data_IF_396121480667
#
_entry.id   IF_396121480667
#
_cell.length_a   1.000
_cell.length_b   1.000
_cell.length_c   1.000
_cell.angle_alpha   90.00
_cell.angle_beta   90.00
_cell.angle_gamma   90.00
#
_symmetry.space_group_name_H-M   'P 1'
#
loop_
_entity.id
_entity.type
_entity.pdbx_description
1 polymer ?
#
# COMPACT_ATOMS: atom_id res chain seq x y z
N UNK A 1 -5.67 -26.83 -21.05
CA UNK A 1 -6.37 -27.86 -19.58
C UNK A 1 -4.53 -27.84 -18.23
N UNK A 2 -3.48 -28.10 -19.10
CA UNK A 2 -2.33 -28.24 -18.53
C UNK A 2 -1.90 -27.00 -18.07
N UNK A 3 -1.90 -25.58 -19.05
CA UNK A 3 -1.82 -24.53 -18.82
C UNK A 3 -2.24 -23.50 -17.92
N UNK A 4 -4.40 -23.88 -17.65
CA UNK A 4 -4.65 -23.18 -16.90
C UNK A 4 -4.51 -23.85 -15.74
N UNK A 5 -4.18 -25.18 -15.43
CA UNK A 5 -3.61 -26.16 -13.57
C UNK A 5 -2.31 -25.25 -13.45
N UNK A 6 -1.43 -24.64 -14.15
CA UNK A 6 -0.48 -24.44 -13.80
C UNK A 6 -0.46 -22.83 -13.28
N UNK A 7 -1.38 -22.55 -14.09
CA UNK A 7 -1.71 -21.07 -13.42
C UNK A 7 -2.77 -21.10 -12.29
N UNK A 8 -3.75 -22.14 -12.27
CA UNK A 8 -4.02 -22.08 -11.06
C UNK A 8 -3.05 -22.48 -10.00
N UNK A 9 -2.27 -23.20 -9.89
CA UNK A 9 -1.42 -24.24 -8.75
C UNK A 9 -0.58 -23.14 -8.48
N UNK A 10 -0.06 -21.90 -9.30
CA UNK A 10 1.04 -20.95 -9.13
C UNK A 10 0.15 -20.02 -8.75
N UNK A 11 -0.74 -19.69 -8.71
CA UNK A 11 -1.81 -18.46 -8.08
C UNK A 11 -2.25 -18.92 -6.83
N UNK A 12 -2.37 -19.99 -6.29
CA UNK A 12 -2.35 -20.79 -4.83
C UNK A 12 -1.03 -20.45 -3.94
N UNK A 13 0.16 -20.90 -4.86
CA UNK A 13 1.40 -20.60 -3.49
C UNK A 13 1.60 -19.22 -3.56
N UNK A 14 1.47 -18.61 -4.82
CA UNK A 14 1.19 -17.03 -4.38
C UNK A 14 0.39 -16.25 -2.93
N UNK A 15 -0.93 -16.80 -3.05
CA UNK A 15 -1.76 -16.78 -1.91
C UNK A 15 -1.44 -17.22 -0.51
N UNK A 16 -0.66 -18.16 -0.69
CA UNK A 16 -0.01 -19.00 0.41
C UNK A 16 1.38 -18.43 0.76
N UNK A 17 1.88 -17.47 -0.16
CA UNK A 17 3.33 -17.07 0.00
C UNK A 17 3.03 -15.65 1.12
N UNK A 18 1.91 -15.02 0.07
CA UNK A 18 1.28 -13.35 0.56
C UNK A 18 1.20 -13.59 2.09
N UNK A 19 0.43 -14.76 2.89
CA UNK A 19 -0.32 -15.02 3.82
C UNK A 19 0.86 -15.51 4.69
N UNK A 20 1.77 -16.01 4.18
CA UNK A 20 2.88 -16.63 5.20
C UNK A 20 4.06 -15.34 5.50
N UNK A 21 4.21 -14.23 4.61
CA UNK A 21 4.97 -13.15 4.71
C UNK A 21 4.01 -12.34 5.81
N UNK A 22 2.95 -11.95 5.99
CA UNK A 22 2.10 -11.38 6.67
C UNK A 22 2.17 -12.36 8.02
N UNK A 23 2.56 -13.41 8.51
CA UNK A 23 2.46 -14.40 9.36
C UNK A 23 3.63 -13.84 10.02
N UNK A 24 5.08 -13.82 9.24
CA UNK A 24 6.46 -13.91 9.60
C UNK A 24 6.73 -12.56 10.09
N UNK A 25 5.80 -11.62 9.21
CA UNK A 25 6.05 -9.93 9.62
C UNK A 25 5.45 -9.23 11.17
N UNK A 26 4.49 -10.22 11.23
CA UNK A 26 3.73 -10.01 12.71
C UNK A 26 4.28 -10.70 13.59
N UNK A 27 4.86 -11.70 13.45
CA UNK A 27 5.33 -12.81 14.20
C UNK A 27 6.98 -11.63 14.63
N UNK A 28 7.40 -11.59 14.07
CA UNK A 28 9.24 -10.85 13.84
C UNK A 28 8.83 -9.15 14.88
N UNK A 29 7.23 -8.87 14.62
CA UNK A 29 7.29 -7.42 15.49
C UNK A 29 6.77 -7.44 16.58
N UNK A 30 6.28 -9.10 16.95
CA UNK A 30 5.79 -9.50 18.25
C UNK A 30 6.87 -10.10 19.06
N UNK A 31 7.88 -10.72 18.55
CA UNK A 31 9.45 -10.92 19.05
C UNK A 31 10.11 -9.78 19.41
N UNK A 32 10.29 -8.59 18.29
CA UNK A 32 10.82 -7.40 19.32
C UNK A 32 9.78 -6.90 19.95
N UNK A 33 8.81 -6.77 20.17
CA UNK A 33 8.21 -5.61 21.56
C UNK A 33 8.78 -6.55 22.60
N UNK A 34 8.66 -7.56 22.45
CA UNK A 34 8.99 -8.85 23.77
C UNK A 34 10.56 -9.08 23.64
N UNK A 35 11.43 -8.49 23.12
CA UNK A 35 12.90 -8.13 23.37
C UNK A 35 13.43 -7.18 24.30
N UNK A 36 12.57 -5.95 23.11
CA UNK A 36 12.61 -4.82 23.98
C UNK A 36 12.27 -4.62 25.16
N UNK A 37 10.45 -4.91 25.51
CA UNK A 37 10.51 -5.30 27.04
C UNK A 37 11.06 -5.84 28.00
N UNK A 38 11.39 -6.92 27.40
CA UNK A 38 12.96 -7.97 28.37
C UNK A 38 13.61 -6.88 29.02
N UNK A 39 14.50 -6.66 27.80
CA UNK A 39 15.45 -5.21 28.18
C UNK A 39 15.02 -4.28 28.75
N UNK A 40 13.61 -3.84 28.95
CA UNK A 40 13.28 -2.28 30.21
C UNK A 40 13.07 -3.02 31.40
N UNK A 41 11.96 -4.10 31.34
CA UNK A 41 11.08 -4.45 32.57
C UNK A 41 11.42 -5.90 33.08
N UNK A 42 12.13 -6.38 32.58
CA UNK A 42 12.58 -8.23 32.66
C UNK A 42 11.28 -9.07 32.32
N UNK A 43 11.16 -9.98 33.15
CA UNK A 43 10.09 -11.03 32.92
C UNK A 43 8.52 -9.75 32.36
N UNK A 44 8.23 -8.78 33.41
CA UNK A 44 6.93 -8.31 33.51
C UNK A 44 6.60 -7.42 32.40
N UNK A 45 8.09 -6.87 32.24
CA UNK A 45 8.16 -5.84 30.91
C UNK A 45 7.88 -6.67 29.24
N UNK A 46 8.28 -8.11 29.72
CA UNK A 46 8.28 -9.05 28.22
C UNK A 46 6.59 -9.53 27.97
N UNK A 47 6.14 -9.74 29.35
CA UNK A 47 4.53 -10.24 29.57
C UNK A 47 3.60 -8.57 28.37
N UNK A 48 4.33 -7.87 29.45
CA UNK A 48 3.08 -6.60 28.84
C UNK A 48 3.65 -6.28 27.36
N UNK A 49 4.55 -6.36 26.75
CA UNK A 49 5.18 -5.91 25.46
C UNK A 49 4.66 -6.77 24.57
N UNK A 50 4.21 -8.56 24.89
CA UNK A 50 3.67 -9.36 24.47
C UNK A 50 2.23 -9.21 24.28
N UNK A 51 1.39 -8.92 25.44
CA UNK A 51 -0.29 -8.15 25.29
C UNK A 51 -0.28 -7.03 24.36
N UNK A 52 0.76 -6.20 24.60
CA UNK A 52 0.64 -4.71 23.79
C UNK A 52 0.53 -5.46 22.21
N UNK A 53 1.58 -6.19 21.58
CA UNK A 53 1.94 -6.37 20.69
C UNK A 53 1.54 -7.46 19.75
N UNK A 54 0.42 -8.36 20.57
CA UNK A 54 -1.28 -9.11 20.77
C UNK A 54 -1.92 -8.23 20.18
N UNK A 55 -2.58 -7.42 20.66
CA UNK A 55 -3.81 -6.22 21.15
C UNK A 55 -3.07 -5.35 19.41
N UNK A 56 -1.73 -4.91 19.08
CA UNK A 56 -1.08 -4.34 18.15
C UNK A 56 -1.62 -5.35 16.73
N UNK A 57 -0.96 -6.54 16.80
CA UNK A 57 -1.53 -7.39 15.50
C UNK A 57 -3.41 -7.72 15.12
N UNK A 58 -4.11 -7.64 16.60
CA UNK A 58 -5.24 -7.86 15.99
C UNK A 58 -6.06 -7.02 15.33
N UNK A 59 -5.59 -5.45 15.93
CA UNK A 59 -6.20 -4.39 15.70
C UNK A 59 -5.73 -4.03 14.32
N UNK A 60 -4.26 -4.20 13.87
CA UNK A 60 -3.73 -4.34 12.55
C UNK A 60 -4.58 -5.07 11.41
N UNK A 61 -4.99 -6.10 12.05
CA UNK A 61 -5.62 -7.22 11.22
C UNK A 61 -7.02 -6.86 10.83
N UNK A 62 -7.33 -6.79 11.76
CA UNK A 62 -9.23 -5.99 11.45
C UNK A 62 -9.66 -4.97 11.19
N UNK A 63 -8.67 -3.68 11.56
CA UNK A 63 -8.92 -2.42 11.06
C UNK A 63 -8.00 -1.79 10.37
N UNK A 64 -7.19 -2.31 9.83
CA UNK A 64 -5.79 -1.22 9.04
C UNK A 64 -6.49 -0.97 8.30
N UNK A 65 -7.57 -1.48 7.26
CA UNK A 65 -8.28 -0.78 5.90
C UNK A 65 -8.70 0.91 6.46
N UNK A 66 -9.38 0.80 7.63
CA UNK A 66 -10.15 1.62 8.14
C UNK A 66 -8.94 3.03 8.87
N UNK A 67 -8.29 2.24 8.99
CA UNK A 67 -6.98 3.44 9.55
C UNK A 67 -6.14 4.15 8.50
N UNK A 68 -6.45 3.33 7.25
CA UNK A 68 -5.71 3.56 6.37
C UNK A 68 -6.30 4.90 5.52
N UNK A 69 -7.50 4.15 5.21
CA UNK A 69 -9.01 5.68 4.41
C UNK A 69 -8.72 6.59 5.72
N UNK A 70 -9.10 6.31 7.14
CA UNK A 70 -8.90 7.42 7.64
C UNK A 70 -7.96 8.12 7.69
N UNK A 71 -6.73 7.87 8.16
CA UNK A 71 -5.22 8.91 7.30
C UNK A 71 -5.24 9.67 6.30
N UNK A 72 -5.40 8.70 5.42
CA UNK A 72 -5.70 9.69 3.94
C UNK A 72 -7.12 10.34 3.33
N UNK A 73 -7.48 10.76 4.58
CA UNK A 73 -9.15 11.33 5.43
C UNK A 73 -9.90 11.01 3.58
N UNK A 74 -10.05 9.98 3.69
CA UNK A 74 -11.17 9.22 2.31
C UNK A 74 -12.34 9.43 2.53
N UNK A 75 -13.60 9.79 2.01
CA UNK A 75 -14.85 10.10 1.60
C UNK A 75 -15.35 8.36 0.80
N UNK A 76 -16.45 7.78 2.21
CA UNK A 76 -16.94 6.94 0.99
C UNK A 76 -17.53 7.61 0.41
N UNK A 77 -18.22 7.14 -1.03
CA UNK A 77 -18.70 7.54 -2.36
C UNK A 77 -19.60 6.17 -2.26
N UNK A 78 -20.79 6.53 -3.22
CA UNK A 78 -21.97 5.41 -3.94
C UNK A 78 -22.21 6.06 -5.19
N UNK A 79 -23.81 5.59 -5.60
CA UNK A 79 -24.23 5.43 -7.10
C UNK A 79 -24.91 6.63 -7.00
N UNK A 80 -25.18 7.36 -6.25
CA UNK A 80 -25.78 9.31 -5.73
C UNK A 80 -24.72 9.93 -5.99
N UNK A 81 -23.60 9.87 -5.15
CA UNK A 81 -22.73 11.06 -5.05
C UNK A 81 -21.35 11.03 -5.94
N UNK A 82 -21.41 9.84 -6.35
CA UNK A 82 -20.13 9.61 -7.61
C UNK A 82 -21.32 8.74 -8.83
N UNK A 83 -22.03 8.55 -9.39
CA UNK A 83 -22.40 7.76 -10.28
C UNK A 83 -21.65 7.04 -11.39
N UNK A 84 -20.80 8.21 -12.03
CA UNK A 84 -19.69 7.41 -13.27
C UNK A 84 -18.89 6.61 -12.41
N UNK A 85 -18.13 7.35 -11.52
CA UNK A 85 -16.54 6.46 -10.89
C UNK A 85 -17.26 5.19 -10.37
N UNK A 86 -18.31 5.14 -9.26
CA UNK A 86 -18.98 4.02 -9.08
C UNK A 86 -19.85 3.16 -9.93
N UNK A 87 -20.28 2.87 -10.70
CA UNK A 87 -20.70 2.18 -12.19
C UNK A 87 -19.09 1.78 -12.16
N UNK A 88 -18.26 2.57 -12.94
CA UNK A 88 -17.14 1.99 -13.23
C UNK A 88 -16.28 1.11 -12.61
N UNK A 89 -15.90 1.24 -10.97
CA UNK A 89 -15.28 -0.04 -10.13
C UNK A 89 -16.79 -1.09 -10.14
N UNK A 90 -18.17 -0.80 -9.89
CA UNK A 90 -18.78 -1.89 -10.19
C UNK A 90 -18.84 -3.04 -11.74
N UNK A 91 -18.86 -2.57 -12.49
CA UNK A 91 -18.43 -3.07 -13.78
C UNK A 91 -16.97 -4.03 -13.79
N UNK A 92 -16.32 -3.06 -13.63
CA UNK A 92 -14.61 -3.77 -13.21
C UNK A 92 -14.73 -4.37 -12.32
N UNK A 93 -14.94 -4.84 -10.77
CA UNK A 93 -15.00 -5.31 -10.28
C UNK A 93 -15.95 -7.21 -10.50
N UNK A 94 -17.20 -6.91 -11.27
CA UNK A 94 -18.06 -7.80 -11.95
C UNK A 94 -17.19 -8.65 -13.05
N UNK A 95 -16.30 -7.71 -13.68
CA UNK A 95 -15.47 -8.61 -14.99
C UNK A 95 -14.54 -9.34 -14.36
N UNK A 96 -13.89 -8.96 -13.16
CA UNK A 96 -13.09 -9.40 -12.36
C UNK A 96 -13.50 -10.76 -11.07
N UNK A 97 -14.45 -10.45 -11.52
CA UNK A 97 -15.38 -12.04 -10.64
C UNK A 97 -14.74 -11.68 -8.82
N UNK A 98 -15.14 -10.76 -8.70
CA UNK A 98 -14.74 -9.48 -7.28
C UNK A 98 -15.94 -9.50 -7.33
N UNK A 99 -16.55 -9.96 -5.15
CA UNK A 99 -17.61 -9.14 -5.11
C UNK A 99 -17.43 -7.14 -5.00
N UNK A 100 -18.17 -6.44 -5.31
CA UNK A 100 -18.57 -5.04 -5.00
C UNK A 100 -17.48 -4.51 -3.83
N UNK A 101 -16.36 -3.54 -3.70
CA UNK A 101 -15.33 -2.88 -2.91
C UNK A 101 -16.06 -1.75 -2.75
N UNK A 102 -15.92 -1.54 -1.34
CA UNK A 102 -16.23 0.04 -0.92
C UNK A 102 -14.82 1.02 -1.82
N UNK A 103 -15.93 2.13 -1.97
CA UNK A 103 -15.42 3.32 -2.96
C UNK A 103 -15.04 4.72 -2.71
N UNK A 104 -14.15 4.97 -2.31
CA UNK A 104 -13.82 5.82 -1.94
C UNK A 104 -13.22 7.48 -2.59
N UNK A 105 -13.74 8.30 -2.19
CA UNK A 105 -12.68 9.79 -2.76
C UNK A 105 -11.86 10.65 -2.15
N UNK A 106 -10.66 10.77 -2.52
CA UNK A 106 -9.80 11.58 -1.61
C UNK A 106 -9.43 13.14 -1.72
N UNK A 107 -9.86 14.06 -1.66
CA UNK A 107 -9.43 15.70 -1.93
C UNK A 107 -8.30 15.86 -2.39
N UNK A 108 -7.76 15.63 -3.32
CA UNK A 108 -5.78 15.43 -3.14
C UNK A 108 -5.62 15.98 -4.38
N UNK A 109 -4.73 16.94 -4.48
CA UNK A 109 -4.63 17.81 -6.09
C UNK A 109 -3.53 16.67 -6.53
N UNK A 110 -2.45 16.00 -6.04
CA UNK A 110 -2.18 14.54 -6.66
C UNK A 110 -2.60 13.80 -7.26
N UNK A 111 -2.11 13.10 -8.13
CA UNK A 111 -3.31 11.93 -9.15
C UNK A 111 -2.61 10.81 -8.52
N UNK A 112 -3.29 10.06 -7.73
CA UNK A 112 -3.17 8.69 -7.50
C UNK A 112 -4.73 8.21 -6.94
N UNK A 113 -4.44 6.53 -7.05
CA UNK A 113 -5.59 5.61 -6.32
C UNK A 113 -4.89 4.15 -5.18
N UNK A 114 -5.46 3.67 -4.92
CA UNK A 114 -4.84 2.74 -3.85
C UNK A 114 -5.92 1.50 -3.58
N UNK A 115 -6.16 0.52 -3.23
CA UNK A 115 -6.58 -0.69 -2.70
C UNK A 115 -6.21 -0.59 -1.74
N UNK A 116 -7.45 -0.97 -0.63
CA UNK A 116 -6.64 -1.74 0.51
C UNK A 116 -7.70 -3.11 1.39
N UNK A 117 -7.75 -3.17 2.32
CA UNK A 117 -8.59 -4.55 2.80
C UNK A 117 -7.65 -5.90 3.26
N UNK A 118 -8.38 -6.47 4.34
CA UNK A 118 -7.54 -7.71 4.49
C UNK A 118 -8.11 -9.09 3.41
N UNK A 119 -8.95 -9.24 2.73
CA UNK A 119 -9.57 -9.78 2.11
C UNK A 119 -10.99 -9.47 0.87
N UNK A 120 -10.92 -10.13 -0.24
CA UNK A 120 -12.27 -9.17 -1.24
C UNK A 120 -12.77 -8.61 -1.02
N UNK A 121 -13.48 -9.84 -0.11
CA UNK A 121 -15.45 -9.25 0.11
C UNK A 121 -15.16 -7.94 1.53
N UNK A 122 -14.07 -7.87 2.25
CA UNK A 122 -13.57 -6.59 3.17
C UNK A 122 -12.54 -5.59 2.29
N UNK A 123 -12.49 -4.94 1.29
CA UNK A 123 -12.24 -4.13 0.54
C UNK A 123 -12.45 -3.24 0.18
N UNK A 124 -11.42 -2.25 -0.07
CA UNK A 124 -11.61 -0.77 -0.20
C UNK A 124 -10.80 -0.17 -1.83
N UNK A 125 -11.63 0.30 -2.67
CA UNK A 125 -10.70 1.03 -3.58
C UNK A 125 -11.25 3.09 -3.43
N UNK A 126 -9.68 3.35 -3.48
CA UNK A 126 -9.95 4.95 -3.79
C UNK A 126 -8.98 5.77 -4.70
N UNK A 127 -9.74 7.02 -4.95
CA UNK A 127 -8.72 7.69 -5.62
C UNK A 127 -9.19 8.80 -5.18
N UNK A 128 -8.16 10.27 -6.20
CA UNK A 128 -8.03 11.13 -5.62
C UNK A 128 -8.65 11.82 -6.26
N UNK A 129 -9.04 13.15 -6.51
CA UNK A 129 -9.23 14.22 -7.03
C UNK A 129 -8.61 14.47 -8.08
N UNK A 130 -7.74 14.47 -7.59
CA UNK A 130 -6.45 14.86 -8.64
C UNK A 130 -6.32 13.80 -10.24
N UNK A 131 -6.64 12.37 -9.43
CA UNK A 131 -6.39 11.34 -10.71
C UNK A 131 -7.72 11.62 -11.95
N UNK A 132 -8.93 11.99 -11.06
CA UNK A 132 -9.99 12.26 -11.64
C UNK A 132 -9.86 13.34 -12.69
N UNK A 133 -8.86 14.33 -12.39
CA UNK A 133 -8.71 15.76 -13.54
C UNK A 133 -7.94 15.18 -14.06
N UNK A 134 -6.75 14.32 -14.23
CA UNK A 134 -5.52 14.20 -14.99
C UNK A 134 -5.89 13.34 -16.51
N UNK A 135 -6.74 11.93 -15.52
CA UNK A 135 -7.16 10.86 -16.87
C UNK A 135 -8.25 10.97 -17.32
N UNK A 136 -8.39 10.51 -18.92
CA UNK A 136 -9.59 10.69 -19.29
C UNK A 136 -10.36 9.16 -18.30
N UNK A 137 -11.28 8.93 -18.61
CA UNK A 137 -12.40 7.80 -17.94
C UNK A 137 -11.94 6.29 -18.89
N UNK A 138 -11.08 6.14 -19.90
CA UNK A 138 -9.98 5.08 -20.26
C UNK A 138 -9.09 4.45 -19.37
N UNK A 139 -8.71 5.77 -19.35
CA UNK A 139 -7.23 5.68 -18.61
C UNK A 139 -7.32 5.47 -16.99
N UNK A 140 -8.44 5.69 -16.34
CA UNK A 140 -9.05 5.79 -14.69
C UNK A 140 -9.71 4.24 -14.82
N UNK A 141 -10.45 3.74 -15.80
CA UNK A 141 -10.57 1.94 -16.08
C UNK A 141 -9.49 1.22 -16.01
N UNK A 142 -8.17 1.67 -16.44
CA UNK A 142 -6.89 1.34 -16.43
C UNK A 142 -6.37 0.67 -14.95
N UNK A 143 -6.43 2.01 -14.73
CA UNK A 143 -5.87 2.28 -12.72
C UNK A 143 -6.89 1.30 -11.79
N UNK A 144 -8.28 1.36 -12.17
CA UNK A 144 -8.96 0.97 -10.93
C UNK A 144 -8.96 -0.34 -11.26
N UNK A 145 -8.70 -1.05 -12.69
CA UNK A 145 -8.80 -2.38 -13.17
C UNK A 145 -7.10 -2.99 -12.06
N UNK A 146 -6.19 -2.27 -12.26
CA UNK A 146 -5.28 -2.60 -11.77
C UNK A 146 -5.39 -3.06 -10.26
N UNK A 147 -5.88 -1.44 -9.42
CA UNK A 147 -6.18 -1.67 -8.41
C UNK A 147 -6.86 -3.16 -7.82
N UNK A 148 -8.30 -3.77 -8.71
CA UNK A 148 -8.77 -4.60 -8.39
C UNK A 148 -8.32 -6.04 -8.88
N UNK A 149 -6.90 -5.92 -9.45
CA UNK A 149 -5.54 -6.73 -9.66
C UNK A 149 -5.67 -7.40 -8.50
N UNK A 150 -4.99 -6.27 -7.92
CA UNK A 150 -4.40 -6.20 -6.09
C UNK A 150 -5.36 -7.55 -5.39
N UNK A 151 -6.47 -6.42 -5.41
CA UNK A 151 -7.42 -7.29 -4.41
C UNK A 151 -7.49 -8.34 -4.72
N UNK A 152 -7.53 -8.90 -6.37
CA UNK A 152 -8.04 -10.51 -6.77
C UNK A 152 -6.98 -11.28 -6.55
N UNK A 153 -5.55 -10.88 -6.27
CA UNK A 153 -4.27 -11.52 -6.05
C UNK A 153 -4.28 -11.22 -4.56
N UNK A 154 -4.97 -10.87 -4.02
CA UNK A 154 -5.07 -10.77 -2.28
C UNK A 154 -4.00 -10.80 -1.55
N UNK A 155 -2.87 -9.71 -2.55
CA UNK A 155 -1.48 -8.92 -1.84
C UNK A 155 -1.78 -7.80 -1.03
N UNK A 156 -2.90 -7.14 -1.21
CA UNK A 156 -3.98 -5.80 -0.12
C UNK A 156 -3.31 -6.27 1.00
N UNK A 157 -3.49 -7.28 1.82
CA UNK A 157 -3.18 -7.47 3.29
C UNK A 157 -2.26 -6.88 3.61
N UNK A 158 -0.91 -7.48 2.81
CA UNK A 158 0.59 -6.83 3.28
C UNK A 158 0.34 -5.70 3.23
N UNK A 159 0.46 -4.78 2.22
CA UNK A 159 0.09 -3.64 2.21
C UNK A 159 -0.60 -3.10 3.19
N UNK A 160 -1.96 -3.06 3.67
CA UNK A 160 -2.37 -2.55 4.31
C UNK A 160 -1.80 -2.95 5.48
N UNK A 161 -1.30 -4.26 6.47
CA UNK A 161 -1.62 -3.73 7.61
C UNK A 161 0.48 -3.52 7.60
N UNK A 162 1.67 -3.64 6.79
CA UNK A 162 2.96 -2.89 6.92
C UNK A 162 2.44 -1.03 6.57
N UNK A 163 1.53 -0.54 6.00
CA UNK A 163 1.73 0.55 6.02
C UNK A 163 1.00 1.25 7.50
N UNK A 164 0.10 0.94 7.94
CA UNK A 164 -0.94 0.61 9.35
C UNK A 164 0.40 0.61 10.47
N UNK A 165 1.34 -0.40 10.67
CA UNK A 165 2.11 -0.73 11.71
C UNK A 165 3.23 0.01 11.32
N UNK A 166 3.55 0.99 10.13
CA UNK A 166 4.87 1.45 9.89
C UNK A 166 4.04 3.01 10.56
N UNK A 167 2.75 3.08 10.26
CA UNK A 167 2.73 4.50 10.72
C UNK A 167 2.53 4.44 12.09
N UNK A 168 2.02 3.49 12.86
CA UNK A 168 1.90 3.61 14.66
C UNK A 168 3.69 3.59 14.76
N UNK A 169 4.50 2.75 14.54
CA UNK A 169 5.62 2.98 14.83
C UNK A 169 6.26 4.10 14.48
N UNK A 170 6.00 5.03 13.55
CA UNK A 170 6.46 6.32 13.12
C UNK A 170 5.52 7.57 14.17
N UNK A 171 4.10 7.22 14.78
CA UNK A 171 3.67 7.65 15.18
C UNK A 171 4.16 7.86 17.00
N UNK A 172 4.97 6.94 17.46
CA UNK A 172 5.14 5.99 18.18
C UNK A 172 6.75 6.87 18.82
N UNK A 173 7.65 6.86 17.36
CA UNK A 173 8.69 7.43 17.76
C UNK A 173 8.64 8.90 17.83
N UNK A 174 7.45 9.78 17.10
CA UNK A 174 7.30 11.09 17.04
C UNK A 174 6.90 11.31 18.62
N UNK A 175 5.84 10.64 19.24
CA UNK A 175 5.82 10.65 20.43
C UNK A 175 6.80 10.81 21.42
N UNK A 176 7.61 9.39 21.21
CA UNK A 176 8.80 9.19 22.26
C UNK A 176 9.93 11.03 22.11
N UNK A 177 9.77 11.24 20.50
CA UNK A 177 10.60 12.44 20.59
C UNK A 177 10.29 13.64 21.02
N UNK A 178 8.90 14.06 20.64
CA UNK A 178 8.14 15.16 21.91
C UNK A 178 8.15 15.23 23.36
N UNK A 179 7.70 13.50 23.82
CA UNK A 179 7.86 13.90 25.33
C UNK A 179 9.30 13.66 25.79
N UNK A 180 10.02 13.41 24.81
CA UNK A 180 11.46 13.21 25.65
C UNK A 180 12.20 14.16 25.76
N UNK A 181 12.13 15.82 25.50
CA UNK A 181 12.56 16.84 25.77
C UNK A 181 13.62 17.21 24.51
N UNK A 182 14.07 18.27 24.73
CA UNK A 182 15.03 18.63 23.92
C UNK A 182 16.06 19.34 24.88
N UNK A 183 17.21 19.42 24.94
CA UNK A 183 18.13 20.45 25.69
C UNK A 183 18.33 21.65 24.87
N UNK A 184 18.77 22.99 25.61
CA UNK A 184 19.11 23.71 24.98
C UNK A 184 20.29 23.85 23.27
N UNK A 185 20.65 22.24 23.35
CA UNK A 185 21.79 22.37 22.24
C UNK A 185 20.83 21.67 21.14
N UNK A 186 19.40 21.72 21.36
CA UNK A 186 18.70 20.67 20.09
C UNK A 186 18.71 19.15 20.18
N UNK A 187 19.48 18.81 21.39
CA UNK A 187 19.76 16.89 21.33
C UNK A 187 18.50 16.94 22.08
N UNK A 188 18.09 15.67 22.03
CA UNK A 188 17.14 14.86 23.04
C UNK A 188 17.77 15.03 24.57
N UNK A 189 17.25 15.18 25.24
CA UNK A 189 17.33 15.14 26.46
C UNK A 189 17.18 14.09 27.56
N UNK A 190 16.42 13.04 26.92
CA UNK A 190 16.35 11.54 27.24
C UNK A 190 17.21 10.78 26.12
N UNK A 191 18.21 9.97 26.87
CA UNK A 191 18.88 8.77 26.05
C UNK A 191 17.53 7.69 25.39
N UNK A 192 16.92 7.27 26.30
CA UNK A 192 16.28 6.62 26.08
C UNK A 192 14.94 7.01 24.80
N UNK A 193 14.56 7.96 24.65
CA UNK A 193 13.50 8.49 23.71
C UNK A 193 14.60 8.28 22.79
N UNK A 194 16.13 8.33 22.21
CA UNK A 194 16.80 8.27 21.06
C UNK A 194 16.95 6.82 20.64
N UNK A 195 17.04 6.13 22.02
CA UNK A 195 17.38 4.96 21.61
C UNK A 195 15.95 4.10 21.07
N UNK A 196 14.70 4.68 21.68
CA UNK A 196 13.59 3.74 20.88
C UNK A 196 13.46 4.34 19.79
N UNK A 197 13.60 6.04 19.38
CA UNK A 197 13.84 5.87 17.79
C UNK A 197 14.49 5.82 16.84
N UNK A 198 16.05 5.78 17.45
CA UNK A 198 17.20 4.50 16.84
C UNK A 198 16.77 2.78 16.23
N UNK A 199 15.35 2.75 16.98
CA UNK A 199 15.38 1.15 16.96
C UNK A 199 13.93 1.18 16.07
N UNK A 200 12.65 2.10 16.55
CA UNK A 200 11.89 2.32 15.50
C UNK A 200 11.39 2.44 14.17
N UNK A 201 12.61 3.48 14.00
CA UNK A 201 12.69 4.21 12.58
C UNK A 201 13.19 3.37 11.65
N UNK A 202 14.53 2.55 11.36
CA UNK A 202 14.90 1.46 10.50
C UNK A 202 13.35 0.13 10.64
N UNK A 203 12.85 -0.01 11.41
CA UNK A 203 12.21 -0.99 11.68
C UNK A 203 10.80 -0.66 10.93
N UNK A 204 9.57 0.55 11.01
CA UNK A 204 9.05 0.83 10.46
C UNK A 204 9.65 1.12 8.67
N UNK A 205 10.69 1.58 8.12
CA UNK A 205 11.52 1.25 7.09
C UNK A 205 11.54 -0.18 6.18
N UNK A 206 11.54 -0.98 6.99
CA UNK A 206 12.02 -2.52 7.17
C UNK A 206 10.35 -3.04 6.63
N UNK A 207 9.57 -2.41 6.90
CA UNK A 207 8.02 -2.71 6.81
C UNK A 207 7.21 -2.57 5.40
N UNK A 208 8.01 -1.57 5.44
CA UNK A 208 7.69 -0.71 4.28
C UNK A 208 8.33 -1.50 3.04
N UNK A 209 9.57 -1.84 3.06
CA UNK A 209 10.41 -2.46 2.00
C UNK A 209 9.68 -4.15 1.97
N UNK A 210 9.15 -4.69 3.22
CA UNK A 210 8.84 -6.33 2.69
C UNK A 210 6.98 -6.22 2.21
N UNK A 211 6.70 -4.79 2.28
CA UNK A 211 4.91 -4.79 1.97
C UNK A 211 5.75 -4.80 -0.13
N UNK A 212 6.79 -4.24 -0.40
CA UNK A 212 7.22 -3.91 -1.86
C UNK A 212 7.50 -5.07 -2.89
N UNK A 213 6.86 -5.51 -3.98
CA UNK A 213 7.74 -6.22 -4.37
C UNK A 213 6.97 -5.69 -5.95
N UNK A 214 8.44 -5.89 -6.83
CA UNK A 214 8.13 -5.64 -8.35
C UNK A 214 7.08 -6.67 -9.23
N UNK A 215 7.53 -8.23 -8.93
CA UNK A 215 6.91 -9.14 -9.70
C UNK A 215 5.02 -9.21 -8.84
N UNK A 216 4.90 -8.30 -7.75
CA UNK A 216 3.07 -8.36 -7.29
C UNK A 216 2.84 -7.21 -8.20
N UNK A 217 3.62 -6.17 -8.81
CA UNK A 217 3.25 -4.88 -9.53
C UNK A 217 3.02 -5.32 -10.79
N UNK A 218 4.12 -5.99 -11.52
CA UNK A 218 3.54 -6.75 -13.17
C UNK A 218 2.47 -7.76 -12.94
N UNK A 219 2.51 -8.64 -12.22
CA UNK A 219 1.18 -9.41 -11.81
C UNK A 219 -0.31 -8.42 -12.03
N UNK A 220 0.00 -7.05 -11.05
CA UNK A 220 -1.30 -6.38 -11.20
C UNK A 220 -1.30 -5.53 -12.42
N UNK A 221 -0.55 -5.33 -13.21
CA UNK A 221 -0.57 -4.21 -14.39
C UNK A 221 -0.90 -5.83 -15.36
N UNK A 222 -0.53 -6.99 -15.19
CA UNK A 222 -0.96 -7.88 -16.23
C UNK A 222 -2.69 -8.03 -16.47
N UNK A 223 -3.15 -8.20 -14.72
CA UNK A 223 -4.37 -8.47 -14.04
C UNK A 223 -5.19 -7.42 -14.46
N UNK A 224 -5.11 -6.21 -14.31
CA UNK A 224 -5.87 -5.19 -14.47
C UNK A 224 -5.84 -4.41 -16.18
N UNK A 225 -4.74 -5.14 -17.20
CA UNK A 225 -4.87 -5.26 -18.37
C UNK A 225 -6.35 -6.20 -18.78
N UNK A 226 -5.99 -7.37 -18.57
CA UNK A 226 -7.14 -8.25 -18.82
C UNK A 226 -8.53 -7.87 -18.19
N UNK A 227 -8.36 -7.38 -16.91
CA UNK A 227 -9.56 -7.15 -16.47
C UNK A 227 -10.34 -5.82 -16.81
N UNK A 228 -10.08 -4.83 -17.80
CA UNK A 228 -10.38 -3.53 -18.53
C UNK A 228 -10.19 -3.87 -19.63
N UNK A 229 -9.55 -4.91 -20.02
CA UNK A 229 -9.43 -5.31 -21.63
C UNK A 229 -8.51 -4.31 -22.31
N UNK A 230 -7.92 -3.45 -21.92
CA UNK A 230 -6.86 -2.40 -22.49
C UNK A 230 -5.97 -2.69 -21.87
N UNK A 231 -4.88 -2.85 -22.45
CA UNK A 231 -3.73 -2.74 -21.79
C UNK A 231 -3.13 -1.64 -22.13
N UNK A 232 -3.22 -0.93 -22.98
CA UNK A 232 -2.97 0.28 -23.67
C UNK A 232 -3.13 1.94 -22.57
N UNK A 233 -5.10 1.48 -22.30
CA UNK A 233 -5.07 2.49 -21.26
C UNK A 233 -4.34 2.89 -20.25
N UNK A 234 -4.34 1.96 -19.35
CA UNK A 234 -3.42 1.72 -18.10
C UNK A 234 -1.95 1.91 -18.43
N UNK A 235 -1.19 1.97 -19.62
CA UNK A 235 0.11 2.15 -19.91
C UNK A 235 0.18 3.53 -20.15
N UNK A 236 -0.76 4.42 -20.81
CA UNK A 236 -1.00 5.89 -20.85
C UNK A 236 -1.43 6.51 -19.56
N UNK A 237 -2.02 5.54 -18.37
CA UNK A 237 -1.97 6.12 -17.76
C UNK A 237 -1.23 6.08 -16.52
N UNK A 238 -0.22 5.66 -16.76
CA UNK A 238 0.86 5.46 -15.53
C UNK A 238 1.63 6.82 -16.17
N UNK A 239 2.27 6.77 -17.70
CA UNK A 239 2.83 8.08 -18.34
C UNK A 239 2.63 9.22 -17.84
N UNK A 240 1.22 9.70 -17.87
CA UNK A 240 0.68 10.64 -17.64
C UNK A 240 0.68 11.16 -16.00
N UNK A 241 0.40 9.82 -15.08
CA UNK A 241 1.08 10.22 -13.61
C UNK A 241 2.22 10.38 -13.43
N UNK A 242 3.19 9.46 -13.76
CA UNK A 242 4.62 9.67 -13.98
C UNK A 242 4.99 11.12 -14.66
N UNK A 243 4.47 11.87 -15.31
CA UNK A 243 5.17 13.32 -16.04
C UNK A 243 4.13 14.34 -14.82
N UNK A 244 3.46 14.15 -14.22
CA UNK A 244 2.34 15.22 -13.51
C UNK A 244 3.14 15.16 -12.23
N UNK A 245 3.55 13.75 -11.72
CA UNK A 245 4.11 13.54 -10.81
C UNK A 245 5.38 14.14 -10.18
N UNK A 246 6.31 14.23 -11.18
CA UNK A 246 7.77 14.52 -11.44
C UNK A 246 7.57 16.12 -10.88
N UNK A 247 6.64 16.68 -11.23
CA UNK A 247 6.82 18.39 -10.74
C UNK A 247 6.06 18.74 -9.46
N UNK A 248 5.50 18.30 -8.67
CA UNK A 248 4.50 17.83 -7.66
C UNK A 248 4.38 17.48 -6.14
N UNK A 249 4.36 18.07 -5.48
CA UNK A 249 4.76 17.71 -3.80
C UNK A 249 3.05 17.06 -3.38
N UNK A 250 3.30 15.78 -2.51
CA UNK A 250 2.13 15.25 -1.95
C UNK A 250 1.67 15.55 -0.37
N UNK A 251 1.21 16.48 -0.75
CA UNK A 251 1.64 16.66 1.17
C UNK A 251 0.37 15.97 2.25
N UNK A 252 -0.38 14.80 1.31
CA UNK A 252 -1.37 13.46 2.10
C UNK A 252 0.39 12.79 2.52
N UNK A 253 0.83 12.08 1.89
CA UNK A 253 1.94 11.26 1.84
C UNK A 253 3.62 11.97 2.49
N UNK A 254 3.68 12.76 2.19
CA UNK A 254 4.72 13.96 3.18
C UNK A 254 4.42 13.94 4.85
N UNK A 255 3.02 13.34 5.48
CA UNK A 255 2.13 13.41 6.52
C UNK A 255 2.18 12.22 6.59
N UNK A 256 2.37 11.03 5.81
CA UNK A 256 1.94 9.60 5.90
C UNK A 256 3.23 8.88 4.76
N UNK A 257 3.93 9.26 4.92
CA UNK A 257 4.69 8.08 4.32
C UNK A 257 4.99 6.78 3.88
N UNK A 258 4.57 6.54 4.83
CA UNK A 258 4.12 4.65 5.38
C UNK A 258 2.88 4.69 4.03
N UNK A 259 1.86 5.22 4.14
CA UNK A 259 1.38 5.14 2.75
C UNK A 259 1.65 5.02 1.40
N UNK A 260 2.47 5.47 1.08
CA UNK A 260 3.35 5.83 -0.30
C UNK A 260 3.36 4.32 -1.27
N UNK A 261 3.40 3.35 -0.36
CA UNK A 261 3.73 2.18 -0.87
C UNK A 261 2.61 1.33 -1.85
N UNK A 262 1.69 1.75 -0.72
CA UNK A 262 -0.05 1.62 -1.82
C UNK A 262 -0.67 2.47 -2.32
N UNK A 263 0.33 3.71 -2.97
CA UNK A 263 -0.02 3.98 -4.18
C UNK A 263 0.53 3.42 -5.72
N UNK A 264 -0.32 3.84 -6.52
CA UNK A 264 0.21 3.50 -7.65
C UNK A 264 1.20 3.43 -8.54
N UNK A 265 1.97 5.14 -8.03
CA UNK A 265 2.90 5.11 -8.36
C UNK A 265 3.89 5.80 -7.21
N UNK A 266 5.20 5.82 -7.05
CA UNK A 266 5.83 6.15 -5.72
C UNK A 266 5.69 7.71 -5.77
N UNK A 267 5.19 8.43 -4.64
CA UNK A 267 5.05 9.91 -5.25
C UNK A 267 6.71 10.36 -4.36
N UNK A 268 7.98 9.75 -4.11
CA UNK A 268 9.00 10.15 -3.04
C UNK A 268 10.04 9.90 -4.17
N UNK A 269 9.92 10.85 -5.48
CA UNK A 269 11.12 10.41 -6.64
C UNK A 269 11.80 11.78 -6.67
N UNK A 270 12.37 12.09 -4.70
CA UNK A 270 13.35 12.91 -4.69
C UNK A 270 14.97 11.77 -4.08
N UNK A 271 16.10 12.83 -4.69
CA UNK A 271 17.08 12.21 -5.16
C UNK A 271 17.85 11.99 -3.21
N UNK A 272 18.67 11.00 -2.91
CA UNK A 272 18.66 10.32 -1.61
C UNK A 272 18.39 9.64 -0.56
N UNK A 273 17.92 9.63 0.28
CA UNK A 273 17.50 8.22 1.12
C UNK A 273 16.02 8.18 0.27
N UNK A 274 15.42 9.11 -0.14
CA UNK A 274 14.18 8.79 -0.64
C UNK A 274 14.16 7.70 -2.08
N UNK A 275 14.91 7.75 -2.60
CA UNK A 275 15.79 6.64 -4.05
C UNK A 275 15.55 5.05 -3.56
N UNK A 276 16.10 5.02 -1.97
CA UNK A 276 15.81 3.61 -1.08
C UNK A 276 14.08 3.34 -0.89
N UNK A 277 13.39 3.95 -1.01
CA UNK A 277 12.00 4.08 -0.83
C UNK A 277 11.06 3.69 -1.96
N UNK A 278 12.03 4.16 -2.96
CA UNK A 278 11.46 3.49 -4.49
C UNK A 278 10.29 2.23 -4.79
N UNK A 279 9.20 2.26 -4.28
CA UNK A 279 8.21 1.29 -3.90
C UNK A 279 7.69 0.17 -5.27
N UNK A 280 7.83 1.19 -6.48
CA UNK A 280 7.35 0.37 -7.88
C UNK A 280 8.90 0.17 -8.57
N UNK A 281 8.08 -0.74 -9.75
CA UNK A 281 9.52 -0.50 -10.73
C UNK A 281 9.63 0.16 -11.62
N UNK A 282 10.45 0.71 -12.32
CA UNK A 282 10.21 1.57 -13.45
C UNK A 282 8.99 1.77 -14.34
N UNK A 283 8.53 2.63 -14.25
CA UNK A 283 7.35 3.53 -14.55
C UNK A 283 7.90 3.10 -16.20
N UNK A 284 8.53 3.73 -16.99
CA UNK A 284 9.18 3.01 -18.33
C UNK A 284 9.30 1.87 -18.59
N UNK A 285 9.58 0.61 -17.86
CA UNK A 285 9.57 -0.94 -17.78
C UNK A 285 7.79 -1.38 -18.09
N UNK A 286 7.24 -0.82 -16.73
CA UNK A 286 5.83 -1.25 -17.04
C UNK A 286 5.07 -0.83 -17.98
N UNK A 287 5.77 0.51 -18.62
CA UNK A 287 4.67 1.11 -20.21
C UNK A 287 4.91 0.12 -21.44
N UNK A 288 6.05 -0.37 -20.95
CA UNK A 288 6.82 -1.07 -22.25
C UNK A 288 6.12 -2.24 -21.96
N UNK A 289 6.14 -3.03 -20.85
CA UNK A 289 5.56 -4.31 -20.91
C UNK A 289 4.25 -3.94 -22.00
N UNK A 290 3.37 -3.33 -20.75
CA UNK A 290 1.46 -3.22 -21.10
C UNK A 290 1.73 -2.80 -22.86
N UNK A 291 2.28 -2.02 -23.29
CA UNK A 291 2.50 -1.95 -24.85
C UNK A 291 2.63 -2.85 -25.77
N UNK A 292 4.05 -4.02 -25.29
CA UNK A 292 4.39 -5.00 -25.43
C UNK A 292 2.50 -5.35 -26.06
N UNK A 293 2.22 -5.99 -24.53
CA UNK A 293 0.87 -6.92 -24.33
C UNK A 293 -0.29 -6.28 -25.35
N UNK A 294 -0.55 -5.01 -25.27
CA UNK A 294 -1.63 -4.17 -26.54
C UNK A 294 -1.14 -4.71 -27.93
N UNK A 295 -0.11 -5.19 -28.19
CA UNK A 295 0.70 -6.07 -29.62
C UNK A 295 0.38 -6.90 -29.74
N UNK A 296 0.71 -7.65 -28.57
CA UNK A 296 1.12 -9.23 -28.85
C UNK A 296 -0.14 -9.77 -28.45
N UNK A 297 -1.03 -9.36 -27.50
CA UNK A 297 -2.01 -10.13 -26.62
C UNK A 297 -1.41 -10.80 -25.42
N UNK A 298 -0.24 -10.87 -25.29
CA UNK A 298 0.49 -11.60 -24.27
C UNK A 298 1.58 -10.88 -23.40
N UNK A 299 1.40 -10.43 -21.81
CA UNK A 299 2.21 -10.10 -21.18
C UNK A 299 3.56 -10.37 -21.01
N UNK A 300 4.76 -9.81 -21.17
CA UNK A 300 6.17 -10.39 -21.04
C UNK A 300 6.44 -11.07 -19.90
N UNK A 301 6.57 -12.18 -19.28
CA UNK A 301 6.86 -12.81 -17.97
C UNK A 301 8.13 -11.99 -17.58
#
# INVERSE_FOLDING_TARGET
LILEFLNLFSRRILKMFNWFKTAVLMAGITGLFVVVGGMIGGEQGMLMALLLAFGMNFFSYWFSDKMVLKMMNAKEVDEVTAPHFYRMVRELAQKAGLPMPRVYLIEEDSPNAFATGRNPQHSAVAATTGILRVLSEREIRGVMAHELAHIKNRDILISTISATMAGALSALANFAMFFGGRNSDGRPSNPMASILVAILAPLAASLIQMAISRAREYEADRGGAEICNDPEALAMALDKIHQVASGRHFDAVERHPETAQMMIMSPLAGGGLAGLFSTHPPTEERVARLMQMARTGTYPG
#
